data_IF_321077838636
#
_entry.id   IF_321077838636
#
_cell.length_a   1.000
_cell.length_b   1.000
_cell.length_c   1.000
_cell.angle_alpha   90.00
_cell.angle_beta   90.00
_cell.angle_gamma   90.00
#
_symmetry.space_group_name_H-M   'P 1'
#
loop_
_entity.id
_entity.type
_entity.pdbx_description
1 polymer ?
#
# COMPACT_ATOMS: atom_id res chain seq x y z
N UNK A 1 9.09 3.29 -0.88
CA UNK A 1 9.49 3.71 -1.98
C UNK A 1 8.38 4.64 -3.12
N UNK A 2 9.41 5.50 -3.72
CA UNK A 2 8.86 6.50 -4.00
C UNK A 2 9.10 6.55 -5.11
N UNK A 3 7.73 6.30 -6.29
CA UNK A 3 7.87 6.48 -7.92
C UNK A 3 8.36 5.08 -8.63
N UNK A 4 9.02 3.89 -7.96
CA UNK A 4 9.76 3.18 -8.11
C UNK A 4 9.53 2.67 -9.39
N UNK A 5 8.05 2.13 -9.36
CA UNK A 5 7.03 1.17 -10.30
C UNK A 5 6.68 2.39 -11.60
N UNK A 6 6.90 3.15 -11.59
CA UNK A 6 6.48 4.09 -12.62
C UNK A 6 6.38 3.65 -14.10
N UNK A 7 8.27 2.91 -14.03
CA UNK A 7 8.60 2.66 -15.28
C UNK A 7 8.95 1.07 -15.66
N UNK A 8 8.05 0.30 -14.85
CA UNK A 8 8.50 -1.39 -14.47
C UNK A 8 7.00 -1.82 -15.07
N UNK A 9 7.02 -2.79 -15.88
CA UNK A 9 6.01 -3.22 -16.13
C UNK A 9 5.04 -3.89 -14.75
N UNK A 10 3.92 -4.47 -15.30
CA UNK A 10 3.22 -4.90 -14.05
C UNK A 10 3.86 -6.16 -13.73
N UNK A 11 4.21 -7.01 -14.02
CA UNK A 11 4.60 -8.58 -13.98
C UNK A 11 6.25 -7.70 -12.82
N UNK A 12 6.86 -7.03 -13.43
CA UNK A 12 8.16 -6.84 -12.58
C UNK A 12 7.66 -6.23 -11.08
N UNK A 13 6.75 -5.47 -11.42
CA UNK A 13 6.37 -4.81 -10.33
C UNK A 13 5.84 -5.93 -8.78
N UNK A 14 5.08 -7.16 -9.65
CA UNK A 14 5.08 -8.22 -8.79
C UNK A 14 5.80 -8.94 -8.19
N UNK A 15 6.88 -8.87 -8.64
CA UNK A 15 8.11 -9.59 -8.40
C UNK A 15 8.92 -9.30 -7.75
N UNK A 16 9.27 -7.98 -7.29
CA UNK A 16 9.77 -7.03 -6.34
C UNK A 16 8.73 -7.48 -5.04
N UNK A 17 7.63 -6.87 -5.04
CA UNK A 17 6.52 -7.08 -4.21
C UNK A 17 6.44 -8.51 -3.66
N UNK A 18 6.66 -9.54 -4.10
CA UNK A 18 6.92 -11.13 -3.75
C UNK A 18 7.92 -11.07 -2.85
N UNK A 19 9.38 -10.64 -3.20
CA UNK A 19 10.81 -10.43 -3.07
C UNK A 19 10.56 -10.09 -1.83
N UNK A 20 10.01 -8.74 -1.54
CA UNK A 20 10.03 -8.27 -0.34
C UNK A 20 8.96 -8.69 0.83
N UNK A 21 7.81 -9.35 0.54
CA UNK A 21 7.77 -9.90 1.02
C UNK A 21 7.79 -11.21 1.65
N UNK A 22 8.39 -12.01 0.88
CA UNK A 22 9.50 -13.27 1.41
C UNK A 22 10.53 -13.28 2.32
N UNK A 23 11.25 -11.89 2.34
CA UNK A 23 12.15 -11.32 3.18
C UNK A 23 11.40 -10.94 4.48
N UNK A 24 10.20 -10.87 4.10
CA UNK A 24 9.55 -10.23 5.68
C UNK A 24 9.62 -8.72 6.18
N UNK A 25 9.76 -8.04 4.96
CA UNK A 25 10.50 -6.76 4.92
C UNK A 25 8.80 -5.51 4.40
N UNK A 26 8.34 -5.09 5.44
CA UNK A 26 7.35 -3.81 5.51
C UNK A 26 7.74 -3.22 4.14
N UNK A 27 6.73 -2.81 3.18
CA UNK A 27 7.07 -2.37 1.99
C UNK A 27 5.98 -0.87 2.00
N UNK A 28 6.45 0.13 2.01
CA UNK A 28 5.24 1.59 1.98
C UNK A 28 6.13 2.10 0.35
N UNK A 29 4.70 2.17 -0.58
CA UNK A 29 5.08 2.58 -1.65
C UNK A 29 4.04 3.75 -2.19
N UNK A 30 4.08 4.50 -2.71
CA UNK A 30 3.52 5.85 -3.33
C UNK A 30 3.52 5.07 -4.84
N UNK A 31 2.35 5.36 -5.26
CA UNK A 31 1.78 5.00 -6.86
C UNK A 31 0.92 5.37 -7.29
N UNK A 32 0.51 5.47 -8.93
CA UNK A 32 -0.53 6.06 -9.19
C UNK A 32 -1.72 5.37 -9.21
N UNK A 33 -2.54 5.68 -9.45
CA UNK A 33 -4.15 5.79 -9.75
C UNK A 33 -4.20 4.24 -10.82
N UNK A 34 -3.60 4.06 -11.83
CA UNK A 34 -3.75 3.35 -13.09
C UNK A 34 -3.87 1.89 -12.72
N UNK A 35 -2.77 1.51 -11.96
CA UNK A 35 -3.13 -0.14 -11.38
C UNK A 35 -3.46 -0.32 -10.07
N UNK A 36 -4.69 0.25 -9.82
CA UNK A 36 -5.11 0.50 -7.93
C UNK A 36 -5.78 -1.38 -7.96
N UNK A 37 -6.21 -1.80 -8.91
CA UNK A 37 -7.13 -3.21 -8.81
C UNK A 37 -5.69 -4.29 -8.21
N UNK A 38 -4.84 -3.93 -8.95
CA UNK A 38 -3.41 -4.86 -8.45
C UNK A 38 -2.72 -4.75 -7.17
N UNK A 39 -2.76 -3.49 -6.86
CA UNK A 39 -1.97 -2.87 -5.68
C UNK A 39 -3.23 -3.45 -4.43
N UNK A 40 -4.65 -4.21 -4.68
CA UNK A 40 -5.63 -4.29 -3.77
C UNK A 40 -5.19 -5.59 -3.62
N UNK A 41 -4.71 -6.49 -4.36
CA UNK A 41 -4.92 -8.24 -4.54
C UNK A 41 -3.17 -8.32 -3.87
N UNK A 42 -2.60 -7.35 -3.51
CA UNK A 42 -0.97 -7.11 -3.07
C UNK A 42 -0.92 -6.80 -1.77
N UNK A 43 -1.11 -5.75 -1.65
CA UNK A 43 -0.85 -5.03 -0.05
C UNK A 43 -2.30 -4.79 0.29
N UNK A 44 -2.11 -5.09 2.28
CA UNK A 44 -2.75 -4.91 3.22
C UNK A 44 -3.32 -3.74 3.15
N UNK A 45 -2.82 -2.85 2.78
CA UNK A 45 -3.12 -1.32 3.00
C UNK A 45 -3.18 -0.73 2.04
N UNK A 46 -4.23 0.12 1.25
CA UNK A 46 -4.15 1.17 0.33
C UNK A 46 -4.87 2.59 0.95
N UNK A 47 -4.09 3.28 0.79
CA UNK A 47 -4.51 5.06 1.38
C UNK A 47 -4.35 5.92 0.07
N UNK A 48 -5.72 6.58 -0.56
CA UNK A 48 -5.84 7.18 -1.31
C UNK A 48 -5.10 8.77 -1.01
N UNK A 49 -4.16 9.43 -1.43
CA UNK A 49 -3.75 10.83 -1.34
C UNK A 49 -5.00 11.58 -2.46
N UNK A 50 -5.24 12.84 -2.09
CA UNK A 50 -5.77 14.19 -2.49
C UNK A 50 -5.88 15.03 -2.41
N UNK A 51 -5.82 15.98 -3.52
CA UNK A 51 -5.53 17.53 -3.31
C UNK A 51 -6.87 18.39 -3.00
N UNK A 52 -7.08 19.04 -1.82
CA UNK A 52 -8.82 19.19 -1.85
C UNK A 52 -8.33 20.91 -1.80
N UNK A 53 -8.74 21.16 -3.08
CA UNK A 53 -8.01 23.16 -2.72
C UNK A 53 -6.73 23.46 -2.53
N UNK A 54 -6.38 23.90 -1.25
CA UNK A 54 -4.88 23.68 -0.85
C UNK A 54 -4.35 23.07 0.39
N UNK A 55 -5.71 21.86 0.43
CA UNK A 55 -5.40 20.88 1.93
C UNK A 55 -5.03 19.51 1.49
N UNK A 56 -4.30 18.61 1.81
CA UNK A 56 -4.46 17.39 1.37
C UNK A 56 -5.19 16.75 2.70
N UNK A 57 -5.60 15.44 1.56
CA UNK A 57 -6.95 14.47 2.34
C UNK A 57 -6.78 13.06 2.31
N UNK A 58 -5.82 12.56 3.03
CA UNK A 58 -6.27 10.89 3.19
C UNK A 58 -7.66 9.93 3.17
N UNK A 59 -7.63 9.30 1.74
CA UNK A 59 -8.76 8.49 2.47
C UNK A 59 -9.13 7.40 2.21
N UNK A 60 -8.68 6.28 3.14
CA UNK A 60 -8.38 5.00 3.01
C UNK A 60 -9.59 4.21 1.78
N UNK A 61 -8.54 3.15 1.36
CA UNK A 61 -9.35 2.23 0.07
C UNK A 61 -9.64 1.04 0.27
N UNK A 62 -8.38 0.43 1.20
CA UNK A 62 -8.15 -1.28 1.14
C UNK A 62 -7.61 -1.17 2.53
N UNK A 63 -8.25 -1.83 3.40
CA UNK A 63 -7.44 -2.85 4.90
C UNK A 63 -8.08 -4.05 4.73
N UNK A 64 -7.03 -5.18 4.61
CA UNK A 64 -7.32 -6.10 4.90
C UNK A 64 -7.49 -6.36 6.60
N UNK A 65 -8.61 -6.97 6.38
CA UNK A 65 -9.38 -7.24 8.08
C UNK A 65 -7.99 -7.49 8.69
N UNK A 66 -7.19 -8.56 8.90
CA UNK A 66 -6.21 -9.12 9.66
C UNK A 66 -4.97 -8.50 9.75
N UNK A 67 -4.84 -7.00 8.90
CA UNK A 67 -3.80 -6.16 8.92
C UNK A 67 -4.50 -5.19 9.86
N UNK A 68 -5.67 -4.52 10.06
CA UNK A 68 -6.60 -3.72 10.90
C UNK A 68 -6.92 -4.36 12.46
N UNK A 69 -6.88 -5.83 12.39
CA UNK A 69 -7.05 -6.61 13.75
C UNK A 69 -5.58 -5.97 14.51
N UNK A 70 -4.63 -6.11 13.60
CA UNK A 70 -2.84 -6.22 14.13
C UNK A 70 -3.02 -4.82 15.04
N UNK A 71 -3.30 -3.79 13.96
CA UNK A 71 -2.93 -2.53 14.41
C UNK A 71 -3.42 -2.43 15.64
N UNK A 72 -5.13 -2.33 15.78
CA UNK A 72 -5.98 -2.42 16.79
C UNK A 72 -5.49 -3.18 18.24
N UNK A 73 -4.68 -3.90 17.92
CA UNK A 73 -4.01 -4.77 19.12
C UNK A 73 -2.96 -4.25 19.30
N UNK A 74 -2.05 -3.70 18.55
CA UNK A 74 -1.07 -3.02 19.12
C UNK A 74 -1.21 -1.57 19.36
N UNK A 75 -2.07 -0.86 19.29
CA UNK A 75 -2.51 0.46 20.00
C UNK A 75 -3.02 0.22 21.41
N UNK A 76 -3.31 -0.82 21.42
CA UNK A 76 -4.36 -1.23 22.95
C UNK A 76 -3.33 -1.90 23.87
N UNK A 77 -2.37 -2.82 23.37
CA UNK A 77 -1.10 -3.23 24.28
C UNK A 77 -0.31 -2.01 24.50
N UNK A 78 -0.27 -1.96 26.61
CA UNK A 78 0.53 -1.34 27.54
C UNK A 78 1.72 -1.07 27.24
#
# INVERSE_FOLDING_TARGET
MDEAFEKLDPDNIYKIIRFCHQLGLQLIMAAPKTHQALYQETFDTLISIIRVGRGIQAIPQHFHQEAHVLLLKKLVSP
#
